data_IF_069451250461
#
_entry.id   IF_069451250461
#
_cell.length_a   1.000
_cell.length_b   1.000
_cell.length_c   1.000
_cell.angle_alpha   90.00
_cell.angle_beta   90.00
_cell.angle_gamma   90.00
#
_symmetry.space_group_name_H-M   'P 1'
#
loop_
_entity.id
_entity.type
_entity.pdbx_description
1 polymer ?
#
# COMPACT_ATOMS: atom_id res chain seq x y z
N UNK A 1 -6.92 -6.36 -21.99
CA UNK A 1 -6.06 -6.91 -21.50
C UNK A 1 -5.62 -6.40 -20.05
N UNK A 2 -6.02 -7.07 -18.63
CA UNK A 2 -6.09 -6.73 -17.38
C UNK A 2 -5.11 -6.57 -17.23
N UNK A 3 -4.01 -5.83 -16.86
CA UNK A 3 -2.77 -5.71 -16.46
C UNK A 3 -2.87 -6.14 -14.85
N UNK A 4 -3.12 -7.64 -14.19
CA UNK A 4 -2.68 -7.31 -13.44
C UNK A 4 -1.43 -7.57 -13.13
N UNK A 5 -0.89 -6.47 -13.24
CA UNK A 5 0.29 -5.62 -12.19
C UNK A 5 0.22 -6.04 -10.92
N UNK A 6 1.20 -7.32 -10.37
CA UNK A 6 1.36 -7.09 -9.43
C UNK A 6 1.90 -6.18 -8.44
N UNK A 7 0.71 -5.64 -7.62
CA UNK A 7 1.71 -4.35 -6.57
C UNK A 7 2.50 -4.95 -5.44
N UNK A 8 3.46 -4.57 -5.71
CA UNK A 8 4.43 -5.03 -4.24
C UNK A 8 4.16 -3.58 -2.91
N UNK A 9 4.04 -4.09 -1.85
CA UNK A 9 4.34 -3.42 -0.62
C UNK A 9 5.44 -2.39 -0.23
N UNK A 10 4.81 -1.42 -0.23
CA UNK A 10 5.85 0.07 0.15
C UNK A 10 6.92 -0.07 1.51
N UNK A 11 6.25 -0.84 2.26
CA UNK A 11 7.00 -1.29 3.27
C UNK A 11 8.10 -2.04 3.42
N UNK A 12 8.07 -3.55 2.69
CA UNK A 12 8.94 -4.63 3.03
C UNK A 12 9.16 -5.35 1.26
N UNK A 13 8.37 -4.77 0.12
CA UNK A 13 8.39 -4.89 -1.09
C UNK A 13 7.63 -6.54 -1.52
N UNK A 14 7.69 -7.21 -0.26
CA UNK A 14 6.10 -8.26 -0.60
C UNK A 14 5.03 -8.05 -1.37
N UNK A 15 4.50 -9.08 -2.26
CA UNK A 15 3.19 -8.97 -3.03
C UNK A 15 2.06 -8.71 -2.41
N UNK A 16 1.61 -8.05 -2.60
CA UNK A 16 0.53 -7.16 -1.97
C UNK A 16 -1.11 -7.98 -2.08
N UNK A 17 -1.26 -8.72 -1.63
CA UNK A 17 -2.98 -9.45 -2.16
C UNK A 17 -4.32 -8.49 -1.76
N UNK A 18 -4.91 -8.54 -3.36
CA UNK A 18 -6.41 -7.76 -3.18
C UNK A 18 -7.29 -8.02 -2.78
N UNK A 19 -8.29 -7.44 -2.24
CA UNK A 19 -9.07 -7.79 -1.11
C UNK A 19 -10.60 -7.43 -1.28
N UNK A 20 -10.71 -7.00 -2.30
CA UNK A 20 -12.07 -6.59 -3.21
C UNK A 20 -12.96 -7.39 -3.24
N UNK A 21 -12.80 -8.57 -3.48
CA UNK A 21 -13.83 -10.04 -3.41
C UNK A 21 -13.99 -10.03 -1.90
N UNK A 22 -13.55 -9.67 -0.58
CA UNK A 22 -13.25 -10.61 0.45
C UNK A 22 -13.94 -9.29 1.55
N UNK A 23 -14.33 -10.09 2.63
CA UNK A 23 -15.13 -9.96 3.44
C UNK A 23 -14.52 -8.57 4.43
N UNK A 24 -12.74 -9.00 4.15
CA UNK A 24 -11.89 -8.07 5.05
C UNK A 24 -12.06 -6.83 4.44
N UNK A 25 -12.36 -6.40 2.97
CA UNK A 25 -12.54 -5.22 2.09
C UNK A 25 -13.61 -4.45 2.75
N UNK A 26 -14.94 -5.71 3.28
CA UNK A 26 -15.99 -4.88 3.67
C UNK A 26 -16.11 -4.10 4.98
N UNK A 27 -15.33 -4.80 5.61
CA UNK A 27 -15.36 -4.41 7.31
C UNK A 27 -13.96 -3.12 7.46
N UNK A 28 -13.40 -3.56 6.60
CA UNK A 28 -12.12 -2.89 6.95
C UNK A 28 -11.73 -1.02 5.63
N UNK A 29 -12.64 -1.76 4.19
CA UNK A 29 -12.31 -0.75 3.49
C UNK A 29 -11.03 -0.41 2.73
N UNK A 30 -9.85 -1.49 3.05
CA UNK A 30 -9.00 -0.76 2.29
C UNK A 30 -9.15 -2.16 1.03
N UNK A 31 -8.07 -1.86 0.11
CA UNK A 31 -7.93 -2.50 -1.30
C UNK A 31 -6.91 -3.52 -1.20
N UNK A 32 -5.89 -3.49 -0.43
CA UNK A 32 -4.88 -4.08 -0.84
C UNK A 32 -4.41 -4.61 0.54
N UNK A 33 -3.59 -5.81 0.63
CA UNK A 33 -3.56 -6.01 1.87
C UNK A 33 -1.89 -6.81 2.39
N UNK A 34 -0.90 -6.53 2.36
CA UNK A 34 0.54 -6.92 2.71
C UNK A 34 0.06 -8.59 4.24
N UNK A 35 0.42 -9.80 3.71
CA UNK A 35 0.48 -10.45 4.92
C UNK A 35 1.56 -10.40 5.80
N UNK A 36 2.84 -9.74 5.18
CA UNK A 36 3.66 -9.85 5.98
C UNK A 36 3.75 -8.97 7.01
N UNK A 37 3.69 -7.31 6.50
CA UNK A 37 3.48 -6.21 7.71
C UNK A 37 2.42 -6.17 8.44
N UNK A 38 1.42 -7.58 8.10
CA UNK A 38 -0.18 -6.81 8.09
C UNK A 38 -0.56 -5.58 8.06
N UNK A 39 -0.40 -4.68 6.68
CA UNK A 39 -0.66 -3.62 6.89
C UNK A 39 -1.76 -3.80 5.62
N UNK A 40 -2.42 -2.79 5.47
CA UNK A 40 -3.74 -2.42 4.72
C UNK A 40 -3.93 -0.76 4.54
N UNK A 41 -4.03 -0.95 2.58
CA UNK A 41 -3.58 -0.04 1.73
C UNK A 41 -4.79 0.22 0.82
N UNK A 42 -5.30 1.66 0.88
CA UNK A 42 -6.28 1.96 -0.02
C UNK A 42 -5.33 2.11 -1.30
N UNK A 43 -6.34 2.21 -3.07
CA UNK A 43 -5.94 2.45 -3.56
C UNK A 43 -5.11 3.90 -4.21
N UNK A 44 -5.71 5.10 -3.53
CA UNK A 44 -5.24 6.29 -3.47
C UNK A 44 -3.90 6.71 -2.91
N UNK A 45 -3.76 5.51 -1.34
CA UNK A 45 -2.31 5.59 -1.09
C UNK A 45 -0.89 5.05 -2.04
N UNK A 46 -1.50 3.81 -2.98
CA UNK A 46 -0.59 3.79 -3.57
C UNK A 46 -0.47 4.26 -4.86
N UNK A 47 -1.33 5.06 -5.07
CA UNK A 47 -1.18 5.91 -6.38
C UNK A 47 -0.13 7.40 -5.35
N UNK A 48 -0.66 7.68 -4.51
CA UNK A 48 0.73 8.26 -3.72
C UNK A 48 1.69 8.36 -3.80
N UNK A 49 2.22 6.74 -3.35
CA UNK A 49 3.43 6.25 -3.62
C UNK A 49 4.37 5.95 -4.80
N UNK A 50 3.46 5.35 -5.75
CA UNK A 50 3.82 5.79 -7.40
C UNK A 50 3.98 7.25 -7.88
N UNK A 51 3.25 8.40 -7.64
CA UNK A 51 3.79 9.45 -7.41
C UNK A 51 4.65 10.04 -6.98
N UNK A 52 5.32 9.80 -5.94
CA UNK A 52 6.50 10.03 -5.37
C UNK A 52 7.45 9.37 -5.73
N UNK A 53 7.47 8.00 -6.08
CA UNK A 53 8.88 7.64 -6.90
C UNK A 53 8.93 8.14 -7.87
N UNK A 54 8.31 8.72 -8.74
CA UNK A 54 7.93 9.58 -10.20
C UNK A 54 8.58 10.62 -9.89
N UNK A 55 8.12 11.41 -8.57
CA UNK A 55 8.88 12.54 -8.33
C UNK A 55 10.73 12.68 -7.79
N UNK A 56 10.74 10.77 -8.07
CA UNK A 56 12.29 11.02 -7.87
C UNK A 56 12.72 10.64 -6.34
N UNK A 57 11.82 10.63 -5.40
CA UNK A 57 11.72 10.05 -3.83
C UNK A 57 12.33 8.43 -3.61
N UNK A 58 13.36 8.50 -2.92
CA UNK A 58 13.58 7.25 -2.57
C UNK A 58 12.72 6.06 -1.40
N UNK A 59 13.15 4.66 -1.78
CA UNK A 59 11.98 3.72 -0.89
C UNK A 59 12.20 4.16 0.20
N UNK A 60 13.32 4.67 1.08
CA UNK A 60 13.81 4.94 2.30
C UNK A 60 12.76 6.15 2.69
N UNK A 61 12.80 7.41 1.95
CA UNK A 61 12.07 8.14 2.20
C UNK A 61 10.44 7.72 2.04
N UNK A 62 10.33 7.31 1.18
CA UNK A 62 8.93 7.32 1.13
C UNK A 62 8.12 5.88 2.49
N UNK A 63 9.26 4.81 2.83
CA UNK A 63 9.10 4.48 4.15
C UNK A 63 8.84 5.24 5.26
N UNK A 64 9.73 6.20 5.32
CA UNK A 64 10.32 7.31 6.71
C UNK A 64 8.34 8.21 6.56
N UNK A 65 7.98 8.66 5.29
CA UNK A 65 6.85 9.28 5.33
C UNK A 65 5.68 8.37 5.88
N UNK A 66 5.29 7.52 5.47
CA UNK A 66 4.09 6.36 5.80
C UNK A 66 4.42 5.51 7.42
N UNK A 67 5.37 5.52 7.54
CA UNK A 67 5.98 5.25 8.90
C UNK A 67 5.45 6.70 10.02
N UNK A 68 5.30 7.67 9.86
CA UNK A 68 5.04 9.02 10.47
C UNK A 68 3.65 9.28 10.39
N UNK A 69 3.12 9.40 9.06
CA UNK A 69 2.01 9.05 9.35
C UNK A 69 0.66 8.33 10.27
N UNK A 70 0.82 7.07 10.09
CA UNK A 70 0.74 5.56 10.65
C UNK A 70 0.82 6.32 12.43
N UNK A 71 1.41 6.70 12.69
CA UNK A 71 1.56 7.15 14.21
C UNK A 71 0.92 8.73 14.42
N UNK A 72 1.15 9.21 13.62
CA UNK A 72 -0.64 10.42 13.71
C UNK A 72 -1.87 10.24 13.97
N UNK A 73 -2.12 8.27 13.09
CA UNK A 73 -3.65 8.15 12.85
C UNK A 73 -4.07 7.30 14.17
N UNK A 74 -2.85 7.07 15.13
CA UNK A 74 -2.82 6.46 16.89
C UNK A 74 -3.47 7.98 17.62
#
# INVERSE_FOLDING_TARGET
MVLTEKLDCPLCEAELNSLYHTEDHKSSGFHYRCSWCNHGWYIADLQNITGMRLAGKSDEQIRSIISKKDKEIK
#
